data_IF_742158435324
#
_entry.id   IF_742158435324
#
_cell.length_a   1.000
_cell.length_b   1.000
_cell.length_c   1.000
_cell.angle_alpha   90.00
_cell.angle_beta   90.00
_cell.angle_gamma   90.00
#
_symmetry.space_group_name_H-M   'P 1'
#
loop_
_entity.id
_entity.type
_entity.pdbx_description
1 polymer ?
#
# COMPACT_ATOMS: atom_id res chain seq x y z
N UNK A 1 -0.31 -7.65 -19.26
CA UNK A 1 -1.76 -7.85 -19.50
C UNK A 1 -1.96 -8.36 -17.71
N UNK A 2 -2.98 -7.80 -17.18
CA UNK A 2 -3.63 -8.47 -15.61
C UNK A 2 -4.25 -9.77 -16.17
N UNK A 3 -3.54 -10.75 -16.10
CA UNK A 3 -4.45 -12.08 -15.02
C UNK A 3 -5.40 -11.84 -14.02
N UNK A 4 -6.91 -11.73 -14.55
CA UNK A 4 -7.56 -11.57 -13.28
C UNK A 4 -7.94 -13.20 -12.93
N UNK A 5 -7.24 -14.38 -12.94
CA UNK A 5 -7.52 -15.39 -12.42
C UNK A 5 -6.47 -15.37 -11.11
N UNK A 6 -5.52 -14.54 -11.14
CA UNK A 6 -4.27 -14.32 -10.36
C UNK A 6 -4.55 -13.23 -9.52
N UNK A 7 -5.45 -12.91 -9.46
CA UNK A 7 -6.19 -12.12 -8.15
C UNK A 7 -6.70 -12.84 -6.86
N UNK A 8 -6.39 -11.99 -5.95
CA UNK A 8 -7.23 -12.59 -4.23
C UNK A 8 -8.14 -11.26 -4.20
N UNK A 9 -8.92 -11.73 -4.17
CA UNK A 9 -10.36 -10.32 -3.81
C UNK A 9 -10.27 -10.44 -2.12
N UNK A 10 -10.02 -11.43 -1.46
CA UNK A 10 -9.85 -11.04 -0.08
C UNK A 10 -8.63 -10.17 0.29
N UNK A 11 -7.56 -9.98 -0.18
CA UNK A 11 -6.23 -9.69 -0.08
C UNK A 11 -6.56 -7.91 1.34
N UNK A 12 -7.35 -7.37 0.58
CA UNK A 12 -7.88 -6.16 1.15
C UNK A 12 -8.44 -5.95 2.08
N UNK A 13 -9.17 -7.61 2.98
CA UNK A 13 -9.67 -8.01 4.26
C UNK A 13 -8.73 -8.03 4.98
N UNK A 14 -7.72 -9.16 4.50
CA UNK A 14 -6.39 -9.49 5.25
C UNK A 14 -5.25 -7.99 5.73
N UNK A 15 -5.57 -7.13 4.92
CA UNK A 15 -4.88 -6.14 5.40
C UNK A 15 -5.59 -5.27 6.07
N UNK A 16 -6.83 -5.23 5.88
CA UNK A 16 -7.75 -4.40 6.97
C UNK A 16 -8.11 -4.82 8.41
N UNK A 17 -7.16 -6.44 8.43
CA UNK A 17 -7.39 -6.89 9.73
C UNK A 17 -6.28 -6.60 10.22
N UNK A 18 -4.85 -6.28 10.07
CA UNK A 18 -3.86 -5.28 10.39
C UNK A 18 -3.64 -4.32 10.98
N UNK A 19 -3.22 -4.25 12.06
CA UNK A 19 -3.20 -2.81 12.37
C UNK A 19 -2.65 -1.59 11.94
N UNK A 20 -3.43 -0.86 11.38
CA UNK A 20 -3.01 0.40 11.27
C UNK A 20 -3.35 -0.08 9.48
N UNK A 21 -3.98 -1.18 8.98
CA UNK A 21 -4.91 -1.21 7.51
C UNK A 21 -6.26 -1.06 7.42
N UNK A 22 -6.95 -0.82 8.66
CA UNK A 22 -8.47 -0.57 8.88
C UNK A 22 -8.91 -0.13 7.89
N UNK A 23 -8.59 1.22 7.61
CA UNK A 23 -9.12 2.20 6.69
C UNK A 23 -8.77 2.43 5.22
N UNK A 24 -7.64 1.13 4.52
CA UNK A 24 -7.92 0.85 3.33
C UNK A 24 -8.52 0.71 1.83
N UNK A 25 -9.88 0.12 2.54
CA UNK A 25 -11.06 0.50 1.78
C UNK A 25 -12.11 1.25 0.95
N UNK A 26 -11.10 2.84 1.79
CA UNK A 26 -12.25 3.70 1.56
C UNK A 26 -11.13 4.49 0.99
N UNK A 27 -10.19 4.06 0.52
CA UNK A 27 -9.51 4.93 -0.40
C UNK A 27 -9.57 4.86 -1.82
N UNK A 28 -10.54 6.26 -2.62
CA UNK A 28 -10.84 6.65 -3.80
C UNK A 28 -9.46 7.41 -4.60
N UNK A 29 -8.24 6.94 -4.21
CA UNK A 29 -7.72 6.97 -5.55
C UNK A 29 -7.12 8.18 -5.44
N UNK A 30 -7.46 9.40 -5.07
CA UNK A 30 -7.20 10.63 -5.43
C UNK A 30 -5.55 10.95 -5.46
N UNK A 31 -4.43 10.40 -5.06
CA UNK A 31 -3.26 10.85 -5.36
C UNK A 31 -2.63 12.15 -4.45
N UNK A 32 -3.57 12.55 -3.28
CA UNK A 32 -2.54 13.29 -2.36
C UNK A 32 -1.15 12.70 -2.00
N UNK A 33 -1.57 11.72 -1.40
CA UNK A 33 -0.42 10.85 -0.77
C UNK A 33 1.30 10.57 -1.69
N UNK A 34 0.48 10.44 -3.09
CA UNK A 34 1.87 10.52 -3.62
C UNK A 34 2.29 11.89 -4.18
N UNK A 35 1.55 12.82 -4.22
CA UNK A 35 1.85 14.59 -4.61
C UNK A 35 3.01 14.61 -3.50
N UNK A 36 2.36 14.73 -2.38
CA UNK A 36 3.09 14.97 -0.63
C UNK A 36 4.47 13.94 -0.50
N UNK A 37 4.66 12.71 -1.46
CA UNK A 37 5.70 11.85 -0.95
C UNK A 37 6.71 12.59 -1.09
N UNK A 38 7.92 12.60 0.03
CA UNK A 38 9.36 12.86 -0.03
C UNK A 38 10.31 11.87 -0.91
N UNK A 39 10.01 10.52 -0.58
CA UNK A 39 10.30 9.52 -1.57
C UNK A 39 10.15 9.64 -3.17
N UNK A 40 9.09 10.01 -3.12
CA UNK A 40 8.40 10.30 -4.52
C UNK A 40 9.37 11.23 -5.34
N UNK A 41 9.98 12.38 -4.57
CA UNK A 41 11.05 13.42 -4.99
C UNK A 41 12.25 13.05 -5.26
N UNK A 42 12.51 11.65 -4.41
CA UNK A 42 13.68 11.62 -4.61
C UNK A 42 13.87 9.95 -5.99
N UNK A 43 12.94 9.75 -6.47
CA UNK A 43 12.29 8.47 -6.94
C UNK A 43 10.99 8.57 -7.34
N UNK A 44 10.80 8.73 -8.73
CA UNK A 44 9.40 8.53 -9.77
C UNK A 44 9.21 7.14 -9.41
N UNK A 45 9.41 6.28 -9.33
CA UNK A 45 9.05 4.61 -9.12
C UNK A 45 8.37 4.48 -7.85
N UNK A 46 8.49 5.08 -6.75
CA UNK A 46 8.13 4.73 -5.64
C UNK A 46 6.23 5.95 -6.01
N UNK A 47 5.25 4.97 -5.72
CA UNK A 47 4.12 5.61 -5.60
C UNK A 47 2.53 4.73 -4.74
N UNK A 48 2.87 5.67 -3.69
CA UNK A 48 2.03 4.78 -2.57
C UNK A 48 0.42 4.55 -3.17
N UNK A 49 0.00 5.28 -3.79
CA UNK A 49 -1.57 5.33 -4.74
C UNK A 49 -1.61 4.05 -5.16
N UNK A 50 -0.46 3.46 -6.03
CA UNK A 50 -0.44 2.12 -7.18
C UNK A 50 -0.45 0.76 -5.92
N UNK A 51 0.74 0.69 -5.16
CA UNK A 51 0.27 0.04 -4.25
C UNK A 51 -1.03 -0.10 -3.66
N UNK A 52 -1.73 0.73 -3.19
CA UNK A 52 -3.12 0.70 -2.09
C UNK A 52 -4.20 0.13 -3.15
N UNK A 53 -4.06 0.86 -4.54
CA UNK A 53 -4.66 0.29 -5.65
C UNK A 53 -4.44 -1.49 -6.12
N UNK A 54 -3.51 -1.68 -6.12
CA UNK A 54 -3.26 -3.05 -6.57
C UNK A 54 -3.50 -4.12 -5.36
N UNK A 55 -3.42 -3.19 -3.97
CA UNK A 55 -3.78 -3.94 -2.46
C UNK A 55 -5.48 -4.00 -2.68
N UNK A 56 -6.36 -3.50 -3.29
CA UNK A 56 -7.55 -3.25 -3.41
C UNK A 56 -7.82 -3.83 -4.62
N UNK A 57 -7.37 -4.48 -5.83
CA UNK A 57 -7.56 -5.08 -6.73
C UNK A 57 -7.22 -6.86 -6.38
N UNK A 58 -6.80 -6.95 -5.13
CA UNK A 58 -6.32 -8.12 -5.13
C UNK A 58 -4.80 -8.63 -5.94
N UNK A 59 -4.47 -8.08 -6.37
CA UNK A 59 -2.76 -8.02 -7.16
C UNK A 59 -1.97 -8.20 -5.83
N UNK A 60 -1.85 -9.66 -4.72
CA UNK A 60 -1.71 -9.95 -3.71
C UNK A 60 0.14 -9.95 -4.41
N UNK A 61 0.67 -10.89 -4.96
CA UNK A 61 2.02 -11.34 -5.27
C UNK A 61 2.15 -10.02 -5.76
N UNK A 62 2.14 -9.23 -6.57
CA UNK A 62 2.61 -8.13 -6.91
C UNK A 62 3.17 -7.33 -5.80
N UNK A 63 2.05 -6.65 -5.14
CA UNK A 63 2.52 -5.91 -3.71
C UNK A 63 3.09 -6.40 -2.87
N UNK A 64 2.91 -7.96 -2.46
CA UNK A 64 4.37 -8.45 -1.40
C UNK A 64 5.67 -8.68 -1.96
N UNK A 65 5.68 -9.09 -3.39
CA UNK A 65 7.13 -9.02 -4.12
C UNK A 65 7.83 -7.11 -4.20
N UNK A 66 7.10 -6.66 -4.36
CA UNK A 66 7.41 -5.39 -4.89
C UNK A 66 8.66 -4.73 -3.57
N UNK A 67 9.39 -4.59 -4.29
CA UNK A 67 10.59 -3.49 -3.36
C UNK A 67 9.92 -2.02 -2.75
N UNK A 68 9.09 -1.60 -3.20
CA UNK A 68 8.61 -0.45 -3.07
C UNK A 68 7.79 0.00 -1.64
N UNK A 69 7.49 -1.12 -1.49
CA UNK A 69 6.81 -1.40 0.05
C UNK A 69 7.97 -1.17 0.79
N UNK A 70 9.10 -1.46 0.86
CA UNK A 70 10.33 -1.26 2.13
C UNK A 70 10.32 0.13 1.62
N UNK A 71 10.38 0.69 0.79
CA UNK A 71 10.60 2.92 0.38
C UNK A 71 10.12 3.49 1.43
N UNK A 72 9.31 3.40 2.15
CA UNK A 72 7.78 4.48 2.60
C UNK A 72 9.10 4.40 4.25
N UNK A 73 9.36 5.72 4.12
CA UNK A 73 9.88 6.40 5.14
C UNK A 73 9.17 6.90 6.40
N UNK A 74 7.47 6.27 6.42
CA UNK A 74 6.94 6.70 7.56
C UNK A 74 7.02 8.28 7.95
N UNK A 75 7.03 9.11 7.16
CA UNK A 75 6.98 10.55 7.59
C UNK A 75 5.90 11.16 7.47
N UNK A 76 4.42 10.52 7.45
CA UNK A 76 3.43 10.78 7.92
C UNK A 76 2.43 11.87 7.30
N UNK A 77 3.53 12.62 6.33
CA UNK A 77 2.92 13.78 4.97
C UNK A 77 1.46 13.17 4.91
N UNK A 78 1.71 11.80 4.36
CA UNK A 78 0.27 11.09 3.59
C UNK A 78 -1.11 10.84 3.78
N UNK A 79 -0.62 10.40 5.42
CA UNK A 79 -1.69 10.86 6.74
C UNK A 79 -2.33 11.35 6.50
N UNK A 80 -1.93 12.90 7.04
CA UNK A 80 -2.44 14.26 7.57
C UNK A 80 -2.72 14.74 6.32
N UNK A 81 -2.85 14.48 5.35
CA UNK A 81 -3.45 14.92 4.30
C UNK A 81 -4.50 14.34 3.48
N UNK A 82 -4.60 12.75 3.99
CA UNK A 82 -5.81 11.76 3.74
C UNK A 82 -6.89 12.56 3.45
N UNK A 83 -7.83 12.61 2.58
CA UNK A 83 -9.60 13.21 3.44
C UNK A 83 -10.26 11.50 2.90
N UNK A 84 -9.53 10.40 3.31
CA UNK A 84 -10.33 9.43 3.53
C UNK A 84 -10.05 9.05 4.59
N UNK A 85 -9.18 9.30 5.46
CA UNK A 85 -8.31 8.89 6.98
C UNK A 85 -8.08 7.53 6.99
N UNK A 86 -6.96 7.65 5.57
CA UNK A 86 -6.11 6.08 5.41
C UNK A 86 -5.21 6.49 6.04
N UNK A 87 -4.44 5.59 7.14
CA UNK A 87 -3.39 5.22 7.58
C UNK A 87 -2.42 5.01 6.98
N UNK A 88 -1.59 5.60 5.91
CA UNK A 88 -0.74 5.39 4.78
C UNK A 88 0.67 4.40 5.58
N UNK A 89 1.16 5.65 6.58
CA UNK A 89 2.55 4.86 6.49
C UNK A 89 2.14 3.74 7.56
N UNK A 90 1.33 3.46 8.30
CA UNK A 90 1.27 2.19 9.39
C UNK A 90 0.32 1.11 8.08
N UNK A 91 -0.40 1.25 7.08
CA UNK A 91 -0.47 0.34 6.31
C UNK A 91 0.53 -0.02 5.44
N UNK A 92 1.43 0.58 5.87
CA UNK A 92 2.69 -0.10 4.53
C UNK A 92 3.50 -0.52 5.48
N UNK A 93 3.23 -0.49 6.49
CA UNK A 93 4.06 -1.43 7.62
C UNK A 93 3.12 -2.43 7.85
N UNK A 94 1.94 -2.40 7.96
CA UNK A 94 0.77 -3.63 8.16
C UNK A 94 1.33 -4.56 6.40
N UNK A 95 1.51 -4.07 5.35
CA UNK A 95 1.63 -4.69 4.16
C UNK A 95 3.38 -5.47 4.24
N UNK A 96 3.95 -4.82 4.87
CA UNK A 96 5.63 -5.18 5.01
C UNK A 96 5.03 -6.49 5.90
N UNK A 97 4.81 -6.31 7.32
CA UNK A 97 3.96 -7.84 7.66
C UNK A 97 3.53 -8.32 7.65
N UNK A 98 3.12 -8.52 6.49
CA UNK A 98 2.06 -9.57 5.59
C UNK A 98 3.34 -10.09 4.81
N UNK A 99 3.55 -9.74 4.20
CA UNK A 99 5.14 -9.74 3.20
C UNK A 99 6.16 -10.54 3.72
N UNK A 100 6.58 -10.09 5.16
CA UNK A 100 7.33 -11.18 6.12
C UNK A 100 6.88 -12.35 6.51
N UNK A 101 5.77 -12.28 6.82
CA UNK A 101 5.23 -13.48 7.68
C UNK A 101 4.86 -14.35 6.12
N UNK A 102 4.95 -14.15 4.60
CA UNK A 102 4.94 -14.81 3.75
C UNK A 102 5.88 -15.30 3.04
N UNK A 103 6.89 -14.72 3.71
CA UNK A 103 8.74 -14.74 3.64
C UNK A 103 9.05 -14.22 1.89
N UNK A 104 8.47 -13.04 1.79
CA UNK A 104 9.13 -12.05 0.95
C UNK A 104 9.78 -11.25 2.05
N UNK A 105 11.07 -11.36 1.53
CA UNK A 105 11.98 -10.44 2.71
C UNK A 105 12.46 -9.01 1.77
N UNK A 106 12.84 -8.41 2.50
CA UNK A 106 13.23 -7.18 1.09
C UNK A 106 14.53 -7.13 0.36
#
# INVERSE_FOLDING_TARGET
MIDSRTLDPEFKFLIAAEPGGENIKRCFSCGTCTAGCPVREVTDRYNPRKIIRMALLGMKKEVLSSQFIWLCSSCYTCFERCPQDVRIPELMNAIKNIAVREGYLP
#
